data_IF_595225596392
#
_entry.id   IF_595225596392
#
_cell.length_a   1.000
_cell.length_b   1.000
_cell.length_c   1.000
_cell.angle_alpha   90.00
_cell.angle_beta   90.00
_cell.angle_gamma   90.00
#
_symmetry.space_group_name_H-M   'P 1'
#
loop_
_entity.id
_entity.type
_entity.pdbx_description
1 polymer ?
#
# COMPACT_ATOMS: atom_id res chain seq x y z
N UNK A 1 17.30 -12.57 30.73
CA UNK A 1 18.24 -10.96 30.37
C UNK A 1 17.55 -10.77 29.43
N UNK A 2 16.90 -9.36 30.02
CA UNK A 2 16.10 -8.55 29.02
C UNK A 2 16.93 -7.45 28.09
N UNK A 3 16.78 -7.39 26.87
CA UNK A 3 17.48 -6.62 25.86
C UNK A 3 17.01 -5.54 25.69
N UNK A 4 17.51 -4.25 26.14
CA UNK A 4 17.62 -3.15 25.91
C UNK A 4 16.98 -2.26 24.52
N UNK A 5 16.09 -1.42 25.04
CA UNK A 5 15.50 -0.59 24.12
C UNK A 5 16.91 0.12 23.29
N UNK A 6 16.37 -0.43 22.16
CA UNK A 6 17.31 0.60 20.89
C UNK A 6 17.09 2.04 20.83
N UNK A 7 18.64 2.42 21.07
CA UNK A 7 18.96 4.01 21.49
C UNK A 7 18.04 4.97 20.26
N UNK A 8 17.06 5.73 20.54
CA UNK A 8 16.88 6.79 19.98
C UNK A 8 18.13 7.76 19.18
N UNK A 9 18.23 7.17 18.16
CA UNK A 9 19.29 8.14 17.30
C UNK A 9 18.72 8.91 16.87
N UNK A 10 19.13 10.22 16.66
CA UNK A 10 18.38 11.87 16.43
C UNK A 10 17.29 11.78 15.43
N UNK A 11 16.15 11.29 16.03
CA UNK A 11 14.98 11.83 14.90
C UNK A 11 14.75 13.15 14.63
N UNK A 12 15.09 13.05 13.10
CA UNK A 12 14.83 14.86 12.96
C UNK A 12 13.52 14.69 11.78
N UNK A 13 12.08 15.31 12.94
CA UNK A 13 10.86 15.27 12.15
C UNK A 13 10.73 15.43 10.63
N UNK A 14 11.57 16.80 10.07
CA UNK A 14 11.71 17.64 8.59
C UNK A 14 11.76 16.12 8.17
N UNK A 15 12.84 15.71 7.97
CA UNK A 15 13.46 14.22 7.10
C UNK A 15 12.16 13.45 6.79
N UNK A 16 11.50 13.10 8.28
CA UNK A 16 10.35 12.04 8.32
C UNK A 16 9.08 12.53 8.22
N UNK A 17 8.90 13.80 7.63
CA UNK A 17 8.05 14.43 6.45
C UNK A 17 8.12 14.53 5.18
N UNK A 18 9.93 14.62 4.59
CA UNK A 18 9.52 14.45 3.75
C UNK A 18 10.07 13.18 2.82
N UNK A 19 10.31 11.84 3.49
CA UNK A 19 10.43 10.39 3.10
C UNK A 19 8.70 10.50 3.23
N UNK A 20 8.02 10.58 4.22
CA UNK A 20 6.27 10.40 3.85
C UNK A 20 5.68 11.27 2.84
N UNK A 21 6.41 12.41 2.33
CA UNK A 21 5.85 12.90 1.41
C UNK A 21 5.95 12.38 -0.11
N UNK A 22 7.03 12.27 -0.11
CA UNK A 22 7.61 11.57 -1.04
C UNK A 22 7.67 10.10 -1.31
N UNK A 23 6.84 9.19 -0.39
CA UNK A 23 6.34 8.08 -0.42
C UNK A 23 4.83 7.86 -1.10
N UNK A 24 4.26 8.96 -0.47
CA UNK A 24 3.50 9.44 -1.11
C UNK A 24 3.05 9.93 -2.95
N UNK A 25 4.07 10.48 -2.60
CA UNK A 25 4.09 11.05 -4.53
C UNK A 25 4.84 9.94 -5.32
N UNK A 26 5.35 9.28 -4.77
CA UNK A 26 5.97 8.18 -5.88
C UNK A 26 4.71 6.99 -6.05
N UNK A 27 3.86 6.41 -4.56
CA UNK A 27 2.77 6.34 -5.10
C UNK A 27 1.90 6.66 -5.51
N UNK A 28 1.30 7.39 -6.19
CA UNK A 28 0.80 7.84 -6.96
C UNK A 28 1.00 7.76 -8.39
N UNK A 29 2.43 8.45 -8.55
CA UNK A 29 3.45 8.07 -10.00
C UNK A 29 3.20 6.77 -10.43
N UNK A 30 3.28 5.36 -9.37
CA UNK A 30 3.30 3.89 -9.49
C UNK A 30 1.40 3.95 -9.71
N UNK A 31 0.64 4.29 -9.59
CA UNK A 31 -0.67 4.26 -9.83
C UNK A 31 -0.66 4.78 -11.05
N UNK A 32 -0.59 5.98 -11.28
CA UNK A 32 -0.95 6.30 -13.00
C UNK A 32 0.13 5.80 -14.00
N UNK A 33 1.25 5.76 -13.34
CA UNK A 33 2.30 5.06 -14.88
C UNK A 33 1.41 3.45 -14.82
N UNK A 34 1.54 2.87 -14.08
CA UNK A 34 0.61 1.54 -14.01
C UNK A 34 -0.66 1.93 -14.51
N UNK A 35 -1.68 2.62 -14.92
CA UNK A 35 -2.56 2.76 -15.60
C UNK A 35 -2.05 2.95 -17.09
N UNK A 36 -1.51 3.68 -16.95
CA UNK A 36 -0.69 3.74 -18.55
C UNK A 36 -0.31 2.39 -19.07
N UNK A 37 0.37 1.54 -18.37
CA UNK A 37 1.03 0.38 -18.53
C UNK A 37 0.19 -0.74 -18.86
N UNK A 38 -1.11 -0.85 -17.91
CA UNK A 38 -2.18 -1.61 -18.21
C UNK A 38 -3.13 -1.33 -19.58
N UNK A 39 -3.15 -0.14 -20.67
CA UNK A 39 -3.29 -0.73 -21.65
C UNK A 39 -2.67 -1.47 -22.84
N UNK A 40 -1.10 -1.64 -22.34
CA UNK A 40 -0.27 -2.47 -23.82
C UNK A 40 -0.68 -3.99 -22.91
N UNK A 41 -0.53 -4.24 -21.67
CA UNK A 41 -0.31 -5.21 -21.11
C UNK A 41 -1.26 -5.64 -20.00
N UNK A 42 -1.70 -7.18 -19.53
CA UNK A 42 -2.44 -7.24 -18.67
C UNK A 42 -1.70 -7.25 -17.32
N UNK A 43 -2.96 -7.39 -16.49
CA UNK A 43 -2.29 -7.00 -14.62
C UNK A 43 -1.39 -7.95 -14.38
N UNK A 44 -1.51 -9.32 -14.56
CA UNK A 44 -1.04 -10.18 -14.51
C UNK A 44 0.97 -10.08 -15.19
N UNK A 45 0.66 -9.77 -16.48
CA UNK A 45 2.19 -9.47 -17.13
C UNK A 45 2.95 -8.64 -16.57
N UNK A 46 2.05 -6.81 -16.10
CA UNK A 46 2.73 -6.31 -15.06
C UNK A 46 3.49 -6.89 -14.01
N UNK A 47 2.82 -7.27 -13.19
CA UNK A 47 3.01 -7.78 -11.96
C UNK A 47 4.35 -9.14 -12.35
N UNK A 48 4.10 -9.74 -13.08
CA UNK A 48 5.79 -10.88 -13.04
C UNK A 48 6.51 -10.04 -14.21
N UNK A 49 6.29 -8.96 -13.99
CA UNK A 49 7.88 -8.14 -14.87
C UNK A 49 8.42 -7.84 -13.78
N UNK A 50 7.41 -6.77 -12.81
CA UNK A 50 7.97 -5.93 -11.93
C UNK A 50 8.60 -6.41 -10.15
N UNK A 51 8.03 -7.03 -10.08
CA UNK A 51 8.37 -8.06 -8.93
C UNK A 51 9.32 -8.93 -8.87
N UNK A 52 9.85 -9.82 -9.95
CA UNK A 52 11.06 -9.99 -9.96
C UNK A 52 12.39 -9.23 -10.44
N UNK A 53 11.98 -8.33 -11.10
CA UNK A 53 13.25 -7.21 -11.30
C UNK A 53 13.49 -6.38 -10.02
N UNK A 54 12.45 -6.54 -9.47
CA UNK A 54 12.71 -5.87 -8.19
C UNK A 54 13.38 -6.33 -6.50
N UNK A 55 12.54 -7.79 -6.97
CA UNK A 55 13.39 -8.74 -5.98
C UNK A 55 15.00 -8.57 -6.09
N UNK A 56 15.48 -8.10 -7.67
CA UNK A 56 16.64 -8.34 -7.82
C UNK A 56 17.42 -7.59 -7.60
N UNK A 57 16.89 -6.31 -7.49
CA UNK A 57 17.55 -4.73 -6.94
C UNK A 57 17.64 -4.94 -5.65
N UNK A 58 16.19 -5.20 -4.52
CA UNK A 58 16.49 -5.15 -3.52
C UNK A 58 17.70 -6.11 -3.15
N UNK A 59 17.91 -7.27 -3.85
CA UNK A 59 18.21 -8.77 -3.24
C UNK A 59 19.86 -8.09 -3.23
N UNK A 60 20.57 -7.17 -4.78
CA UNK A 60 21.65 -6.88 -4.96
C UNK A 60 22.40 -5.62 -3.63
N UNK A 61 20.82 -4.77 -3.55
CA UNK A 61 20.98 -3.43 -2.18
C UNK A 61 21.13 -4.15 -0.37
N UNK A 62 21.14 -5.75 -0.96
CA UNK A 62 21.37 -6.54 0.68
C UNK A 62 22.51 -6.74 0.40
N UNK A 63 23.56 -6.47 -0.39
CA UNK A 63 24.84 -7.48 -0.53
C UNK A 63 25.69 -6.90 0.54
N UNK A 64 25.79 -5.23 0.56
CA UNK A 64 26.74 -4.37 1.40
C UNK A 64 26.86 -4.90 2.82
N UNK A 65 25.40 -4.74 3.75
CA UNK A 65 24.83 -5.16 4.59
C UNK A 65 25.18 -6.67 5.46
N UNK A 66 26.14 -7.42 4.48
CA UNK A 66 25.05 -8.43 5.00
C UNK A 66 23.65 -9.26 5.59
N UNK A 67 23.18 -8.60 4.86
CA UNK A 67 21.69 -9.09 5.41
C UNK A 67 21.24 -10.45 5.11
N UNK A 68 22.15 -10.88 4.32
CA UNK A 68 21.25 -12.33 3.78
C UNK A 68 21.62 -13.36 4.83
N UNK A 69 22.75 -13.50 5.57
CA UNK A 69 22.68 -14.21 6.96
C UNK A 69 21.72 -14.30 7.84
N UNK A 70 21.04 -12.95 7.64
CA UNK A 70 19.69 -12.36 9.02
C UNK A 70 18.57 -13.30 8.53
N UNK A 71 18.29 -13.92 7.06
CA UNK A 71 17.44 -14.34 6.53
C UNK A 71 17.47 -15.82 7.07
N UNK A 72 18.90 -16.56 7.11
CA UNK A 72 18.73 -17.64 7.04
C UNK A 72 18.69 -18.23 8.71
N UNK A 73 18.72 -16.50 9.60
CA UNK A 73 18.46 -17.10 10.77
C UNK A 73 16.77 -16.64 11.81
N UNK A 74 16.61 -16.63 10.43
CA UNK A 74 14.75 -15.77 10.78
C UNK A 74 14.49 -17.41 11.71
N UNK A 75 13.66 -16.93 12.30
CA UNK A 75 12.60 -17.98 13.51
C UNK A 75 11.35 -18.62 12.64
N UNK A 76 10.90 -19.36 13.33
CA UNK A 76 9.28 -19.78 12.52
C UNK A 76 8.14 -18.81 12.61
N UNK A 77 8.47 -17.77 13.20
CA UNK A 77 7.56 -17.05 13.78
C UNK A 77 7.45 -15.62 12.96
N UNK A 78 9.04 -15.65 12.52
CA UNK A 78 9.30 -14.34 11.28
C UNK A 78 8.62 -14.71 10.10
N UNK A 79 9.62 -15.92 9.77
CA UNK A 79 8.68 -16.47 8.80
C UNK A 79 7.13 -16.94 8.30
N UNK A 80 6.27 -17.22 9.54
CA UNK A 80 4.96 -17.28 9.16
C UNK A 80 4.52 -15.89 8.97
N UNK A 81 5.17 -14.86 9.55
CA UNK A 81 4.17 -13.64 9.46
C UNK A 81 4.60 -12.63 8.20
N UNK A 82 6.18 -13.28 8.24
CA UNK A 82 6.43 -12.38 6.52
C UNK A 82 5.50 -13.14 5.60
N UNK A 83 5.36 -14.74 5.64
CA UNK A 83 4.47 -15.58 4.57
C UNK A 83 3.18 -15.26 4.16
N UNK A 84 2.89 -14.99 5.34
CA UNK A 84 1.18 -14.72 5.98
C UNK A 84 1.16 -13.39 5.07
N UNK A 85 2.00 -12.38 5.63
CA UNK A 85 1.55 -10.97 4.93
C UNK A 85 2.15 -10.86 3.69
N UNK A 86 2.86 -11.70 2.34
CA UNK A 86 3.16 -11.70 1.17
C UNK A 86 2.08 -12.23 0.73
N UNK A 87 1.74 -13.46 0.87
CA UNK A 87 0.34 -14.30 0.01
C UNK A 87 -0.75 -13.49 0.05
N UNK A 88 -1.22 -12.85 1.15
CA UNK A 88 -2.21 -11.97 1.24
C UNK A 88 -2.03 -10.53 0.46
N UNK A 89 -0.60 -10.01 0.29
CA UNK A 89 -0.21 -8.83 -0.56
C UNK A 89 -0.72 -9.27 -1.86
N UNK A 90 0.32 -10.21 -2.64
CA UNK A 90 -0.01 -11.16 -3.64
C UNK A 90 -1.88 -11.13 -4.33
N UNK A 91 -2.59 -11.45 -3.48
CA UNK A 91 -4.35 -11.56 -4.07
C UNK A 91 -4.70 -9.80 -3.78
N UNK A 92 -3.88 -9.26 -3.05
CA UNK A 92 -4.80 -7.95 -2.72
C UNK A 92 -3.54 -6.75 -4.10
N UNK A 93 -2.61 -7.10 -4.57
CA UNK A 93 -1.59 -6.37 -5.62
C UNK A 93 -2.60 -6.82 -7.23
N UNK A 94 -2.51 -7.90 -7.18
CA UNK A 94 -3.70 -8.46 -8.03
C UNK A 94 -4.96 -7.88 -8.50
N UNK A 95 -5.82 -8.32 -7.49
CA UNK A 95 -7.23 -7.38 -7.14
C UNK A 95 -6.85 -6.22 -7.67
N UNK A 96 -6.12 -5.22 -6.81
CA UNK A 96 -5.92 -4.06 -7.10
C UNK A 96 -5.65 -3.16 -8.58
N UNK A 97 -4.60 -4.53 -9.01
CA UNK A 97 -4.36 -3.89 -10.82
C UNK A 97 -5.23 -4.04 -11.62
N UNK A 98 -6.26 -5.26 -11.39
CA UNK A 98 -7.51 -5.52 -11.67
C UNK A 98 -8.14 -4.17 -11.87
N UNK A 99 -8.53 -3.96 -10.88
CA UNK A 99 -9.45 -2.97 -10.62
C UNK A 99 -9.12 -1.20 -11.10
N UNK A 100 -7.80 -0.89 -11.07
CA UNK A 100 -6.98 0.65 -11.90
C UNK A 100 -7.30 0.06 -13.65
N UNK A 101 -7.17 -0.91 -13.89
CA UNK A 101 -6.83 -1.42 -15.59
C UNK A 101 -8.43 -0.75 -15.66
N UNK A 102 -9.90 -1.51 -14.78
CA UNK A 102 -11.08 -1.49 -15.12
C UNK A 102 -11.64 0.20 -15.01
N UNK A 103 -11.25 0.94 -13.89
CA UNK A 103 -11.68 2.26 -13.50
C UNK A 103 -10.67 3.10 -13.62
N UNK A 104 -11.24 4.53 -13.28
CA UNK A 104 -10.24 5.52 -13.18
C UNK A 104 -9.53 5.53 -11.45
N UNK A 105 -8.18 6.07 -12.37
CA UNK A 105 -7.28 5.80 -11.14
C UNK A 105 -7.14 6.33 -10.01
N UNK A 106 -7.92 7.67 -9.84
CA UNK A 106 -8.14 8.51 -8.97
C UNK A 106 -8.97 8.01 -8.11
N UNK A 107 -10.08 7.35 -8.57
CA UNK A 107 -11.38 7.15 -7.94
C UNK A 107 -10.18 5.63 -6.92
N UNK A 108 -10.16 4.78 -7.67
CA UNK A 108 -9.25 3.62 -7.54
C UNK A 108 -8.69 4.23 -5.65
N UNK A 109 -7.61 4.83 -6.14
CA UNK A 109 -6.87 5.26 -5.33
C UNK A 109 -7.70 5.87 -3.81
N UNK A 110 -8.84 6.79 -4.28
CA UNK A 110 -10.04 7.02 -2.67
C UNK A 110 -10.38 5.76 -2.09
N UNK A 111 -10.73 4.57 -3.11
CA UNK A 111 -11.29 3.50 -2.60
C UNK A 111 -10.17 2.50 -1.97
N UNK A 112 -8.82 2.42 -2.06
CA UNK A 112 -8.09 2.15 -2.04
C UNK A 112 -7.59 2.31 -0.15
N UNK A 113 -8.23 3.62 0.26
CA UNK A 113 -7.94 4.50 1.43
C UNK A 113 -9.25 3.52 2.46
N UNK A 114 -9.80 2.53 2.10
CA UNK A 114 -10.59 1.50 3.13
C UNK A 114 -9.45 1.07 3.91
N UNK A 115 -8.82 0.56 3.28
CA UNK A 115 -7.39 -0.26 3.85
C UNK A 115 -7.17 0.18 4.99
N UNK A 116 -7.13 1.36 5.42
CA UNK A 116 -6.59 2.24 6.44
C UNK A 116 -7.79 1.57 7.71
N UNK A 117 -8.84 1.74 7.23
CA UNK A 117 -10.14 1.38 8.44
C UNK A 117 -10.02 -0.35 8.83
N UNK A 118 -9.85 -1.20 7.78
CA UNK A 118 -9.50 -2.59 8.06
C UNK A 118 -8.69 -2.62 8.90
N UNK A 119 -7.18 -2.11 8.78
CA UNK A 119 -6.37 -2.44 9.70
C UNK A 119 -6.75 -2.07 10.79
N UNK A 120 -7.43 -0.43 11.13
CA UNK A 120 -7.40 -0.06 12.14
C UNK A 120 -8.68 -1.19 13.05
N UNK A 121 -9.63 -1.69 12.29
CA UNK A 121 -10.68 -2.39 12.87
C UNK A 121 -10.06 -3.86 13.45
N UNK A 122 -8.57 -4.85 12.87
CA UNK A 122 -8.26 -5.74 13.26
C UNK A 122 -7.27 -5.49 14.16
N UNK A 123 -6.48 -4.18 13.71
CA UNK A 123 -6.21 -4.08 15.65
C UNK A 123 -6.63 -3.97 16.29
N UNK A 124 -8.20 -3.10 16.53
CA UNK A 124 -8.72 -3.66 17.78
C UNK A 124 -9.80 -4.71 17.98
N UNK A 125 -10.15 -5.46 16.99
CA UNK A 125 -10.35 -6.69 17.41
C UNK A 125 -9.46 -8.19 18.00
N UNK A 126 -8.48 -8.19 17.13
CA UNK A 126 -7.29 -8.98 17.65
C UNK A 126 -6.09 -8.71 18.59
N UNK A 127 -6.07 -7.10 18.78
CA UNK A 127 -5.03 -7.12 19.48
C UNK A 127 -5.37 -5.84 21.14
N UNK A 128 -6.97 -6.29 20.65
CA UNK A 128 -8.22 -5.63 21.94
C UNK A 128 -8.06 -4.14 22.38
N UNK A 129 -7.05 -3.17 21.36
CA UNK A 129 -6.92 -1.95 21.40
C UNK A 129 -8.54 -0.94 21.53
N UNK A 130 -8.70 -0.25 22.20
CA UNK A 130 -10.56 0.31 22.72
C UNK A 130 -10.70 1.52 21.37
N UNK A 131 -11.81 1.44 21.19
CA UNK A 131 -12.58 2.03 20.16
C UNK A 131 -13.26 3.14 20.62
N UNK A 132 -12.49 4.63 20.31
CA UNK A 132 -13.13 5.55 20.60
C UNK A 132 -14.22 6.51 19.93
N UNK A 133 -14.76 7.40 20.21
CA UNK A 133 -15.79 7.56 19.50
C UNK A 133 -15.53 8.08 17.93
N UNK A 134 -14.52 8.53 18.04
CA UNK A 134 -13.54 9.24 17.20
C UNK A 134 -13.02 8.77 16.27
N UNK A 135 -13.20 7.26 16.23
CA UNK A 135 -12.96 6.63 15.57
C UNK A 135 -13.86 5.73 15.03
N UNK A 136 -15.03 5.84 15.45
CA UNK A 136 -16.25 5.47 14.99
C UNK A 136 -16.70 6.93 13.83
N UNK A 137 -16.91 7.71 14.50
CA UNK A 137 -16.95 8.91 13.61
C UNK A 137 -16.50 8.39 12.06
N UNK A 138 -15.51 8.48 12.26
CA UNK A 138 -14.17 8.44 11.14
C UNK A 138 -14.45 7.58 10.06
N UNK A 139 -15.05 6.19 10.96
CA UNK A 139 -15.28 4.73 10.43
C UNK A 139 -16.55 5.45 9.46
N UNK A 140 -17.88 5.82 10.10
CA UNK A 140 -19.14 6.32 9.75
C UNK A 140 -18.76 7.19 8.29
N UNK A 141 -17.89 8.14 8.18
CA UNK A 141 -17.32 9.34 6.99
C UNK A 141 -16.98 8.29 5.96
N UNK A 142 -16.06 7.60 6.53
CA UNK A 142 -15.62 6.59 5.21
C UNK A 142 -16.40 6.11 4.90
N UNK A 143 -17.42 5.05 5.38
CA UNK A 143 -18.84 4.50 4.71
C UNK A 143 -19.24 5.25 3.94
N UNK A 144 -19.87 6.54 4.50
CA UNK A 144 -20.80 7.00 3.64
C UNK A 144 -20.01 8.09 2.71
N UNK A 145 -18.82 8.12 2.62
CA UNK A 145 -18.11 8.59 1.21
C UNK A 145 -17.59 7.61 0.33
N UNK A 146 -17.73 6.21 0.77
CA UNK A 146 -18.02 4.91 -0.42
C UNK A 146 -19.20 4.45 -0.84
N UNK A 147 -20.60 4.87 -0.49
CA UNK A 147 -21.35 4.66 -0.46
C UNK A 147 -22.06 5.68 -1.79
N UNK A 148 -21.63 7.39 -1.26
CA UNK A 148 -21.63 8.35 -2.20
C UNK A 148 -21.02 8.36 -3.76
N UNK A 149 -19.76 7.52 -3.95
CA UNK A 149 -19.53 7.14 -4.62
C UNK A 149 -20.03 6.15 -5.33
N UNK A 150 -20.36 4.95 -4.77
CA UNK A 150 -21.16 3.98 -5.60
C UNK A 150 -22.19 4.17 -6.30
N UNK A 151 -22.86 5.32 -5.57
CA UNK A 151 -24.34 5.44 -6.47
C UNK A 151 -24.29 6.74 -7.30
N UNK A 152 -22.72 7.39 -7.56
CA UNK A 152 -22.38 7.89 -8.90
C UNK A 152 -21.99 7.08 -10.07
N UNK A 153 -21.85 5.94 -9.57
CA UNK A 153 -21.35 4.80 -11.13
C UNK A 153 -21.94 5.10 -12.06
N UNK A 154 -21.31 4.37 -13.02
CA UNK A 154 -22.03 4.53 -14.30
C UNK A 154 -21.71 2.67 -13.89
N UNK A 155 -23.04 2.49 -14.39
CA UNK A 155 -23.07 0.72 -14.47
C UNK A 155 -21.49 -0.17 -14.43
N UNK A 156 -20.91 0.60 -15.37
CA UNK A 156 -20.07 0.15 -15.91
C UNK A 156 -18.96 -0.58 -15.05
N UNK A 157 -18.86 0.17 -13.93
CA UNK A 157 -17.78 0.08 -12.99
C UNK A 157 -18.12 -0.96 -12.07
N UNK A 158 -19.41 -0.90 -11.58
CA UNK A 158 -19.85 -2.04 -10.45
C UNK A 158 -18.41 -2.87 -10.53
N UNK A 159 -18.60 -3.75 -10.90
CA UNK A 159 -17.46 -4.74 -10.84
C UNK A 159 -15.95 -4.51 -10.39
N UNK A 160 -15.69 -3.00 -11.00
CA UNK A 160 -14.45 -2.50 -10.67
C UNK A 160 -14.05 -1.98 -8.88
N UNK A 161 -15.80 -1.47 -8.43
CA UNK A 161 -15.44 -1.15 -7.54
C UNK A 161 -15.44 -2.47 -6.10
N UNK A 162 -16.35 -3.17 -6.57
CA UNK A 162 -16.08 -4.14 -5.64
C UNK A 162 -14.38 -5.08 -5.17
N UNK A 163 -14.25 -5.08 -6.72
CA UNK A 163 -12.42 -5.61 -7.04
C UNK A 163 -11.81 -4.73 -6.08
N UNK A 164 -11.12 -3.17 -6.46
CA UNK A 164 -10.80 -2.58 -5.51
C UNK A 164 -11.06 -2.75 -4.24
N UNK A 165 -12.37 -2.71 -3.67
CA UNK A 165 -12.34 -2.56 -2.16
C UNK A 165 -12.49 -4.00 -1.92
N UNK A 166 -12.34 -5.12 -2.60
CA UNK A 166 -11.82 -6.35 -2.00
C UNK A 166 -10.10 -5.99 -1.59
N UNK A 167 -9.44 -5.12 -2.62
CA UNK A 167 -8.14 -5.54 -2.54
C UNK A 167 -7.54 -4.30 -1.02
N UNK A 168 -8.74 -3.30 -1.03
CA UNK A 168 -8.80 -2.82 -0.03
C UNK A 168 -8.71 -3.55 1.37
N UNK A 169 -9.52 -4.37 1.52
CA UNK A 169 -9.47 -5.66 2.48
C UNK A 169 -8.09 -6.48 2.80
N UNK A 170 -7.92 -6.61 1.38
CA UNK A 170 -6.68 -7.69 1.36
C UNK A 170 -5.46 -7.03 2.02
N UNK A 171 -5.36 -5.41 1.11
CA UNK A 171 -4.30 -4.71 1.70
C UNK A 171 -4.47 -4.38 3.36
N UNK A 172 -5.41 -4.08 3.70
CA UNK A 172 -5.85 -3.70 4.82
C UNK A 172 -5.06 -5.05 6.11
N UNK A 173 -5.71 -5.75 5.46
CA UNK A 173 -4.93 -7.09 6.38
C UNK A 173 -3.64 -7.52 6.18
N UNK A 174 -2.94 -7.28 5.20
CA UNK A 174 -1.74 -7.48 5.29
C UNK A 174 -0.83 -6.40 5.82
N UNK A 175 -1.05 -5.66 5.90
CA UNK A 175 -0.55 -4.25 6.73
C UNK A 175 -0.74 -4.41 7.84
N UNK A 176 -1.70 -5.04 8.83
CA UNK A 176 -2.20 -5.85 9.52
C UNK A 176 -0.95 -7.02 10.11
N UNK A 177 -0.44 -7.62 9.14
CA UNK A 177 0.39 -8.14 9.75
C UNK A 177 2.07 -8.37 9.41
N UNK A 178 2.23 -7.40 8.40
CA UNK A 178 3.10 -6.47 8.24
C UNK A 178 3.57 -6.08 9.41
N UNK A 179 2.77 -4.90 10.24
CA UNK A 179 2.78 -4.48 11.25
C UNK A 179 3.55 -5.38 12.33
N UNK A 180 3.01 -6.72 12.57
CA UNK A 180 3.53 -7.85 13.42
C UNK A 180 4.93 -8.00 13.14
N UNK A 181 5.07 -8.45 11.66
CA UNK A 181 6.26 -8.84 10.96
C UNK A 181 7.69 -8.09 11.22
N UNK A 182 7.19 -6.82 11.30
CA UNK A 182 8.83 -5.81 11.58
C UNK A 182 9.03 -5.50 12.76
N UNK A 183 8.18 -6.43 13.93
CA UNK A 183 8.84 -6.64 14.82
C UNK A 183 9.90 -7.71 15.18
N UNK A 184 10.22 -8.80 14.27
CA UNK A 184 11.07 -9.78 14.14
C UNK A 184 12.07 -9.66 13.02
N UNK A 185 11.61 -8.60 11.73
CA UNK A 185 12.58 -8.87 10.59
C UNK A 185 12.88 -7.30 10.57
N UNK A 186 13.53 -6.77 9.53
CA UNK A 186 14.42 -5.82 9.48
C UNK A 186 13.34 -5.48 8.31
N UNK A 187 13.05 -4.02 7.82
CA UNK A 187 12.16 -3.61 6.26
C UNK A 187 12.34 -4.15 5.51
N UNK A 188 13.82 -3.78 5.19
CA UNK A 188 14.60 -3.94 3.87
C UNK A 188 14.44 -5.82 3.29
N UNK A 189 14.35 -6.38 4.34
CA UNK A 189 14.69 -7.73 4.04
C UNK A 189 12.96 -8.09 4.08
N UNK A 190 12.43 -7.79 4.69
CA UNK A 190 10.43 -7.97 4.16
C UNK A 190 10.24 -7.81 3.12
N UNK A 191 11.07 -6.62 2.88
CA UNK A 191 10.46 -6.03 1.47
C UNK A 191 11.04 -7.37 0.09
N UNK A 192 12.24 -7.22 0.76
CA UNK A 192 13.20 -8.44 -0.41
C UNK A 192 11.91 -9.89 -0.48
N UNK A 193 11.79 -10.65 -0.04
CA UNK A 193 11.06 -11.50 0.56
C UNK A 193 9.64 -11.17 0.16
N UNK A 194 9.04 -10.02 0.33
CA UNK A 194 7.49 -9.97 -0.09
C UNK A 194 8.14 -9.72 -1.73
N UNK A 195 8.94 -9.36 -2.29
CA UNK A 195 8.93 -9.66 -4.23
C UNK A 195 9.11 -10.61 -4.27
N UNK A 196 10.14 -11.42 -3.70
CA UNK A 196 10.26 -13.05 -3.78
C UNK A 196 9.01 -13.63 -3.89
N UNK A 197 8.49 -13.52 -2.95
CA UNK A 197 7.52 -14.69 -3.14
C UNK A 197 5.66 -13.89 -3.68
N UNK A 198 6.50 -12.92 -4.05
CA UNK A 198 5.41 -12.26 -5.17
C UNK A 198 5.66 -12.50 -6.48
N UNK A 199 6.86 -12.53 -7.08
CA UNK A 199 7.50 -13.03 -8.32
C UNK A 199 7.40 -14.59 -8.63
N UNK A 200 7.48 -15.29 -7.61
CA UNK A 200 7.05 -16.40 -7.37
C UNK A 200 4.95 -16.90 -7.77
N UNK A 201 4.51 -16.29 -7.25
CA UNK A 201 3.16 -15.93 -7.35
C UNK A 201 2.55 -16.07 -8.65
N UNK A 202 3.33 -14.75 -9.17
CA UNK A 202 2.87 -14.50 -10.36
C UNK A 202 3.47 -15.06 -11.75
N UNK A 203 4.63 -15.48 -11.38
CA UNK A 203 5.09 -16.51 -12.55
C UNK A 203 4.57 -18.27 -12.78
N UNK A 204 4.22 -18.66 -11.24
CA UNK A 204 3.07 -19.78 -11.03
C UNK A 204 2.03 -19.63 -12.11
N UNK A 205 0.99 -18.41 -11.86
CA UNK A 205 -0.13 -17.75 -12.14
C UNK A 205 -0.31 -17.36 -13.90
N UNK A 206 1.50 -16.84 -14.24
CA UNK A 206 1.60 -16.85 -15.90
C UNK A 206 0.68 -17.78 -17.20
N UNK A 207 1.51 -19.27 -16.69
CA UNK A 207 1.13 -20.87 -17.03
C UNK A 207 -0.71 -20.68 -16.96
N UNK A 208 -0.87 -20.71 -15.87
CA UNK A 208 -2.31 -20.90 -15.42
C UNK A 208 -3.58 -19.73 -16.24
N UNK A 209 -3.37 -18.63 -16.57
CA UNK A 209 -4.15 -17.95 -16.87
C UNK A 209 -3.82 -17.90 -18.28
N UNK A 210 -2.55 -18.32 -18.88
CA UNK A 210 -2.51 -17.88 -20.42
C UNK A 210 -2.26 -16.30 -21.05
N UNK A 211 -0.80 -15.45 -20.10
CA UNK A 211 -0.65 -14.39 -20.09
C UNK A 211 0.21 -14.24 -21.31
N UNK A 212 -0.23 -13.41 -21.92
CA UNK A 212 1.09 -12.64 -23.25
C UNK A 212 1.85 -11.32 -22.54
N UNK A 213 2.89 -11.66 -22.97
CA UNK A 213 3.91 -10.56 -22.42
C UNK A 213 3.90 -9.22 -24.06
N UNK A 214 3.47 -9.67 -25.07
CA UNK A 214 3.08 -8.62 -25.72
C UNK A 214 2.63 -7.19 -25.78
N UNK A 215 3.37 -6.62 -26.06
CA UNK A 215 3.35 -5.22 -25.95
C UNK A 215 4.41 -4.57 -24.26
N UNK A 216 4.46 -5.26 -23.99
CA UNK A 216 5.46 -5.30 -22.81
C UNK A 216 6.58 -4.46 -23.14
N UNK A 217 7.26 -4.54 -24.61
CA UNK A 217 8.45 -4.18 -25.36
C UNK A 217 7.96 -2.45 -25.70
N UNK A 218 6.76 -2.33 -26.05
CA UNK A 218 6.69 -1.02 -26.22
C UNK A 218 6.08 0.04 -24.87
N UNK A 219 6.34 -0.35 -23.93
CA UNK A 219 6.15 0.07 -22.87
C UNK A 219 7.66 -0.09 -21.81
N UNK A 220 8.37 -0.39 -22.30
CA UNK A 220 9.30 -0.53 -21.45
C UNK A 220 10.38 0.45 -20.56
N UNK A 221 10.16 1.31 -21.00
CA UNK A 221 10.62 2.64 -20.16
C UNK A 221 9.64 2.82 -18.78
N UNK A 222 8.44 2.82 -19.52
CA UNK A 222 7.19 2.75 -18.40
C UNK A 222 7.55 1.45 -16.74
N UNK A 223 7.67 0.27 -16.91
CA UNK A 223 7.85 -0.68 -16.68
C UNK A 223 9.31 -0.56 -15.62
N UNK A 224 10.51 0.37 -16.36
CA UNK A 224 11.55 0.60 -15.53
C UNK A 224 10.90 1.48 -14.05
N UNK A 225 9.94 2.80 -14.67
CA UNK A 225 9.55 3.97 -13.97
C UNK A 225 9.09 2.83 -12.31
N UNK A 226 7.83 1.88 -12.99
CA UNK A 226 7.37 0.92 -12.32
C UNK A 226 7.94 0.37 -11.06
N UNK A 227 8.94 -0.06 -11.50
CA UNK A 227 10.14 -1.25 -10.76
C UNK A 227 11.04 -0.22 -9.67
N UNK A 228 10.99 0.67 -9.94
CA UNK A 228 11.54 1.83 -9.20
C UNK A 228 10.45 2.30 -7.89
N UNK A 229 9.91 2.92 -8.80
CA UNK A 229 8.80 3.68 -7.96
C UNK A 229 7.97 3.04 -6.97
N UNK A 230 7.21 1.25 -7.82
CA UNK A 230 7.02 0.41 -6.63
C UNK A 230 7.55 -0.34 -5.81
N UNK A 231 8.26 -1.40 -6.15
CA UNK A 231 8.68 -2.22 -5.43
C UNK A 231 10.22 -2.47 -4.85
N UNK A 232 10.53 -1.17 -5.39
CA UNK A 232 11.66 -0.87 -4.71
C UNK A 232 12.07 0.48 -3.85
N UNK A 233 11.38 1.18 -4.68
CA UNK A 233 11.36 2.84 -3.32
C UNK A 233 10.28 2.75 -2.41
N UNK A 234 8.72 3.09 -2.92
CA UNK A 234 7.45 3.38 -2.43
C UNK A 234 8.00 2.76 -1.00
N UNK A 235 7.75 1.19 -0.87
CA UNK A 235 7.85 0.32 0.63
C UNK A 235 9.33 1.01 1.73
N UNK A 236 10.63 0.71 0.83
CA UNK A 236 11.38 1.30 1.81
C UNK A 236 11.33 2.51 2.54
N UNK A 237 11.08 3.86 1.51
CA UNK A 237 10.76 5.23 1.71
C UNK A 237 9.67 5.44 2.64
N UNK A 238 8.62 4.60 2.80
CA UNK A 238 7.94 4.39 3.55
C UNK A 238 7.84 4.27 5.32
N UNK A 239 8.85 3.06 5.26
CA UNK A 239 9.44 2.35 6.27
C UNK A 239 10.88 3.51 7.04
N UNK A 240 11.28 3.96 6.13
CA UNK A 240 11.92 5.20 6.84
C UNK A 240 11.69 6.18 7.39
N UNK A 241 10.54 6.73 6.72
CA UNK A 241 9.76 7.57 7.47
C UNK A 241 9.10 7.56 8.74
N UNK A 242 8.98 5.86 9.02
CA UNK A 242 8.18 5.61 10.30
C UNK A 242 9.97 5.85 11.32
N UNK A 243 10.97 5.29 10.72
CA UNK A 243 11.77 5.72 11.75
C UNK A 243 11.94 7.13 12.23
N UNK A 244 11.40 8.47 11.64
CA UNK A 244 11.35 9.69 12.03
C UNK A 244 10.39 10.15 12.48
N UNK A 245 9.30 9.74 12.28
CA UNK A 245 7.81 10.06 12.59
C UNK A 245 7.00 9.29 13.18
N UNK A 246 6.19 9.03 13.89
CA UNK A 246 5.24 8.27 14.68
C UNK A 246 4.14 8.08 13.51
N UNK A 247 3.73 6.67 13.72
CA UNK A 247 3.11 5.77 12.51
C UNK A 247 1.98 6.90 12.14
N UNK A 248 0.61 7.65 13.42
CA UNK A 248 -0.10 8.39 12.80
C UNK A 248 0.20 9.21 11.88
N UNK A 249 1.26 10.19 11.79
CA UNK A 249 1.72 11.26 11.59
C UNK A 249 2.07 10.87 10.04
N UNK A 250 2.75 9.56 9.60
CA UNK A 250 3.02 9.16 7.88
C UNK A 250 1.72 8.39 7.64
N UNK A 251 0.70 7.97 8.27
CA UNK A 251 -0.23 7.71 7.55
C UNK A 251 -1.07 8.70 7.43
N UNK A 252 -1.02 9.66 8.16
CA UNK A 252 -1.97 11.48 7.57
C UNK A 252 -1.49 11.73 6.55
N UNK A 253 0.38 11.94 5.74
CA UNK A 253 0.65 12.52 5.09
C UNK A 253 0.07 11.56 4.04
N UNK A 254 0.09 10.09 3.95
CA UNK A 254 0.06 9.04 3.13
C UNK A 254 -1.64 9.44 2.59
N UNK A 255 -3.03 9.96 3.32
CA UNK A 255 -3.71 10.18 2.89
C UNK A 255 -3.97 10.94 1.43
N UNK A 256 -3.10 12.28 1.46
CA UNK A 256 -3.19 12.91 0.20
C UNK A 256 -2.24 12.05 -1.14
N UNK A 257 -1.98 10.87 -0.89
CA UNK A 257 -1.56 9.79 -2.36
C UNK A 257 -2.72 10.13 -3.68
N UNK A 258 -4.16 9.96 -2.99
CA UNK A 258 -4.85 10.43 -4.17
C UNK A 258 -5.37 11.37 -4.57
N UNK A 259 -4.67 12.59 -4.63
CA UNK A 259 -4.64 13.81 -4.49
C UNK A 259 -3.62 14.40 -5.27
N UNK A 260 -2.34 13.33 -4.82
CA UNK A 260 -1.44 13.09 -6.63
C UNK A 260 -1.78 12.70 -7.31
N UNK A 261 -2.55 11.66 -7.08
CA UNK A 261 -3.18 10.58 -8.49
C UNK A 261 -4.00 11.15 -9.21
N UNK A 262 -4.92 11.82 -8.67
CA UNK A 262 -6.12 13.38 -9.34
C UNK A 262 -4.86 14.04 -10.39
N UNK A 263 -4.26 14.56 -9.44
CA UNK A 263 -3.08 15.67 -10.34
C UNK A 263 -2.45 14.59 -11.64
N UNK A 264 -1.98 13.89 -11.05
CA UNK A 264 -1.21 13.41 -12.51
C UNK A 264 -1.89 12.18 -13.33
N UNK A 265 -2.83 11.67 -12.76
CA UNK A 265 -4.04 11.44 -13.83
C UNK A 265 -4.96 12.20 -14.96
N UNK A 266 -4.62 13.33 -14.42
CA UNK A 266 -5.31 14.45 -14.81
C UNK A 266 -4.64 15.11 -15.88
N UNK A 267 -3.11 15.38 -15.60
CA UNK A 267 -2.37 15.48 -16.89
C UNK A 267 -1.53 14.43 -17.64
N UNK A 268 -1.69 13.56 -17.38
CA UNK A 268 -0.94 12.29 -17.92
C UNK A 268 -2.01 11.06 -18.74
N UNK A 269 -3.15 11.40 -18.33
CA UNK A 269 -4.39 10.36 -18.88
C UNK A 269 -5.24 10.62 -19.57
N UNK A 270 -5.47 12.19 -19.26
CA UNK A 270 -6.81 13.12 -19.61
C UNK A 270 -7.85 12.68 -18.96
N UNK A 271 -7.57 11.76 -17.66
CA UNK A 271 -8.79 11.44 -16.81
C UNK A 271 -9.46 12.55 -15.58
N UNK A 272 -10.66 12.55 -15.65
CA UNK A 272 -11.02 13.34 -14.79
C UNK A 272 -12.43 12.59 -13.58
N UNK A 273 -12.06 12.97 -12.66
CA UNK A 273 -13.25 12.11 -11.68
C UNK A 273 -14.66 13.14 -11.77
N UNK A 274 -15.70 12.57 -11.54
CA UNK A 274 -16.62 13.36 -11.37
C UNK A 274 -16.74 13.74 -9.90
N UNK A 275 -17.65 15.11 -10.37
CA UNK A 275 -17.40 16.03 -8.90
C UNK A 275 -17.78 15.47 -7.44
N UNK A 276 -18.71 14.34 -8.05
CA UNK A 276 -19.84 13.38 -6.71
C UNK A 276 -18.70 12.48 -6.36
N UNK A 277 -17.41 12.26 -6.99
CA UNK A 277 -16.54 11.24 -7.04
C UNK A 277 -15.50 12.05 -6.31
N UNK A 278 -15.24 13.07 -6.48
CA UNK A 278 -14.17 13.52 -5.55
C UNK A 278 -14.88 14.41 -3.91
N UNK A 279 -16.22 14.68 -4.62
CA UNK A 279 -16.95 14.78 -2.65
C UNK A 279 -16.82 13.58 -1.80
N UNK A 280 -17.44 11.97 -2.18
CA UNK A 280 -17.21 10.94 -1.89
C UNK A 280 -15.60 11.03 -1.47
N UNK A 281 -14.63 11.25 -2.19
CA UNK A 281 -13.55 11.04 -1.99
C UNK A 281 -13.07 11.81 -0.63
N UNK A 282 -13.31 13.20 -0.84
CA UNK A 282 -12.95 14.09 0.64
C UNK A 282 -13.68 13.51 1.83
N UNK A 283 -14.88 12.78 1.84
CA UNK A 283 -15.18 12.15 3.37
C UNK A 283 -14.03 10.65 3.32
N UNK A 284 -13.95 10.24 2.35
CA UNK A 284 -13.55 9.10 3.10
C UNK A 284 -11.90 9.30 3.47
N UNK A 285 -10.85 10.29 2.88
CA UNK A 285 -9.95 11.10 3.59
C UNK A 285 -10.07 11.70 4.98
N UNK A 286 -11.28 12.10 4.93
CA UNK A 286 -11.19 12.89 5.89
C UNK A 286 -11.83 12.37 7.52
N UNK A 287 -12.76 11.10 6.63
CA UNK A 287 -12.64 9.86 7.73
C UNK A 287 -11.44 9.00 8.59
N UNK A 288 -11.26 9.07 7.15
CA UNK A 288 -9.53 8.24 7.72
C UNK A 288 -8.97 8.94 8.53
N UNK A 289 -8.85 10.20 8.08
CA UNK A 289 -7.23 11.61 9.23
C UNK A 289 -8.56 11.40 10.61
N UNK A 290 -9.58 11.58 10.75
CA UNK A 290 -10.16 11.79 11.98
C UNK A 290 -10.07 10.25 12.77
N UNK A 291 -10.33 9.39 12.18
CA UNK A 291 -9.91 7.66 12.66
C UNK A 291 -8.43 7.84 13.90
N UNK A 292 -7.56 8.45 12.17
CA UNK A 292 -6.26 8.45 12.56
C UNK A 292 -6.16 9.26 14.13
N UNK A 293 -6.46 10.51 13.79
CA UNK A 293 -6.22 11.43 15.27
C UNK A 293 -6.91 11.10 16.13
N UNK A 294 -8.13 10.84 16.66
CA UNK A 294 -8.92 10.26 17.61
C UNK A 294 -7.97 9.06 17.98
N UNK A 295 -7.14 8.26 17.23
CA UNK A 295 -6.92 7.04 17.81
C UNK A 295 -5.65 7.14 18.69
N UNK A 296 -4.51 8.68 18.43
CA UNK A 296 -3.80 9.27 19.27
C UNK A 296 -4.09 9.71 20.18
N UNK A 297 -5.15 10.74 20.51
CA UNK A 297 -5.70 11.23 21.88
C UNK A 297 -5.96 9.77 22.63
N UNK A 298 -6.58 9.14 22.77
CA UNK A 298 -6.73 7.76 23.30
C UNK A 298 -5.64 7.48 23.67
N UNK A 299 -4.75 6.88 22.84
CA UNK A 299 -2.90 6.63 23.72
C UNK A 299 -2.79 7.90 24.46
N UNK A 300 -2.82 8.52 24.24
CA UNK A 300 -1.93 9.61 25.24
C UNK A 300 -2.31 10.00 26.50
N UNK A 301 -4.15 9.82 26.69
CA UNK A 301 -4.61 10.01 27.73
C UNK A 301 -4.69 8.38 28.43
N UNK A 302 -3.71 7.31 27.91
CA UNK A 302 -3.28 6.15 28.89
C UNK A 302 -2.15 6.25 29.53
N UNK A 303 -1.31 7.16 29.38
CA UNK A 303 0.12 7.30 29.74
C UNK A 303 0.31 8.78 30.66
N UNK A 304 -0.80 8.80 31.07
CA UNK A 304 -1.05 9.89 32.61
C UNK A 304 -1.99 9.18 33.47
#
# INVERSE_FOLDING_TARGET
MASSPQQHDSTNPSIGYLYASLSAMMGALLIVTGKFVLYSISPLALNAIIFPAGAVVLGLAMIPGKRWKRIARMDRRAWGWTIAFSVLACVAIWAHWIGIKMMDPTLASFLNRFETLVTISLGIAILGERFSRGEALGGFLVLGGIVLMKFTFRAEYSLAFWIVLFSAVCFGTAEFFAKIAVRYVDPLTISFLRNVITAIFFWIMVPIVGTSFEGARSVWWALIILVFAGPVLVRPIYLYALKHLEVSKVALINQSQPVFVGILALVALSQTPAPREIIGGVFVIGGCLLTIISRKKGLTLKSR
#
